data_IF_791646183184
#
_entry.id   IF_791646183184
#
_cell.length_a   1.000
_cell.length_b   1.000
_cell.length_c   1.000
_cell.angle_alpha   90.00
_cell.angle_beta   90.00
_cell.angle_gamma   90.00
#
_symmetry.space_group_name_H-M   'P 1'
#
loop_
_entity.id
_entity.type
_entity.pdbx_description
1 polymer ?
#
# COMPACT_ATOMS: atom_id res chain seq x y z
N UNK A 1 29.04 6.18 5.59
CA UNK A 1 27.57 6.51 5.36
C UNK A 1 27.13 7.92 6.35
N UNK A 2 26.32 8.23 5.80
CA UNK A 2 25.70 9.98 6.37
C UNK A 2 25.55 9.66 7.64
N UNK A 3 25.32 9.08 8.25
CA UNK A 3 25.06 8.62 9.93
C UNK A 3 25.96 8.34 10.93
N UNK A 4 27.54 7.90 10.02
CA UNK A 4 28.83 8.29 10.21
C UNK A 4 29.44 9.57 10.49
N UNK A 5 29.24 10.42 9.64
CA UNK A 5 29.14 11.72 9.79
C UNK A 5 28.27 12.81 10.66
N UNK A 6 27.53 11.68 12.02
CA UNK A 6 27.38 12.22 13.06
C UNK A 6 25.50 13.26 12.31
N UNK A 7 25.31 13.28 10.92
CA UNK A 7 24.04 13.43 10.50
C UNK A 7 23.00 12.41 10.76
N UNK A 8 21.68 13.19 11.16
CA UNK A 8 20.12 12.39 10.93
C UNK A 8 19.57 11.82 10.01
N UNK A 9 19.93 10.38 10.12
CA UNK A 9 19.10 9.73 8.80
C UNK A 9 18.08 9.16 9.28
N UNK A 10 16.73 9.64 8.56
CA UNK A 10 15.29 8.96 8.18
C UNK A 10 15.59 7.41 7.31
N UNK A 11 15.51 6.19 7.41
CA UNK A 11 15.34 5.40 6.35
C UNK A 11 13.85 5.05 6.46
N UNK A 12 13.36 5.59 5.47
CA UNK A 12 11.96 5.20 5.33
C UNK A 12 11.20 4.13 4.58
N UNK A 13 10.68 3.18 4.61
CA UNK A 13 10.28 1.84 4.24
C UNK A 13 8.77 1.91 3.73
N UNK A 14 8.72 2.21 2.52
CA UNK A 14 7.02 2.51 2.10
C UNK A 14 6.55 1.30 2.01
N UNK A 15 5.73 1.08 2.28
CA UNK A 15 4.21 -0.34 1.59
C UNK A 15 3.87 0.24 -0.06
N UNK A 16 3.20 -0.77 0.06
CA UNK A 16 2.02 -0.65 -1.45
C UNK A 16 1.30 0.34 -1.33
N UNK A 17 1.83 2.18 -2.00
CA UNK A 17 1.06 3.03 -1.97
C UNK A 17 -0.15 3.35 -3.35
N UNK A 18 -1.44 3.47 -2.18
CA UNK A 18 -2.28 3.66 -2.94
C UNK A 18 -2.45 5.00 -3.40
N UNK A 19 -2.31 5.08 -4.68
CA UNK A 19 -2.60 6.95 -5.29
C UNK A 19 -3.09 6.29 -6.82
N UNK A 20 -4.27 7.32 -7.28
CA UNK A 20 -5.41 7.12 -8.27
C UNK A 20 -4.38 6.86 -9.66
N UNK A 21 -3.40 7.70 -9.77
CA UNK A 21 -3.22 7.77 -11.18
C UNK A 21 -1.46 7.16 -11.04
N UNK A 22 -0.91 6.34 -9.94
CA UNK A 22 -0.26 5.86 -9.95
C UNK A 22 -0.02 4.59 -8.98
N UNK A 23 1.05 3.59 -9.31
CA UNK A 23 1.60 2.44 -8.26
C UNK A 23 0.41 1.29 -8.51
N UNK A 24 0.32 0.76 -8.23
CA UNK A 24 -0.88 -1.03 -8.87
C UNK A 24 -2.36 -0.56 -8.68
N UNK A 25 -2.55 0.29 -7.82
CA UNK A 25 -4.17 1.35 -8.21
C UNK A 25 -4.29 1.69 -9.45
N UNK A 26 -3.45 2.07 -10.58
CA UNK A 26 -3.55 2.64 -11.55
C UNK A 26 -3.62 1.21 -13.05
N UNK A 27 -2.93 0.46 -12.11
CA UNK A 27 -3.19 -0.86 -13.16
C UNK A 27 -4.31 -1.52 -12.60
N UNK A 28 -4.56 -1.64 -11.46
CA UNK A 28 -5.58 -2.81 -11.34
C UNK A 28 -7.60 -1.87 -11.66
N UNK A 29 -7.11 -0.95 -11.67
CA UNK A 29 -8.03 0.25 -12.11
C UNK A 29 -9.30 -0.64 -13.31
N UNK A 30 -8.51 -0.26 -14.18
CA UNK A 30 -9.14 -0.66 -15.23
C UNK A 30 -9.53 -1.98 -15.52
N UNK A 31 -8.85 -2.92 -15.15
CA UNK A 31 -8.68 -4.33 -14.94
C UNK A 31 -10.46 -4.70 -13.88
N UNK A 32 -10.78 -3.77 -13.14
CA UNK A 32 -11.81 -4.39 -12.12
C UNK A 32 -12.91 -3.45 -12.76
N UNK A 33 -12.79 -2.07 -13.62
CA UNK A 33 -13.85 -1.84 -14.29
C UNK A 33 -14.41 -2.50 -15.97
N UNK A 34 -13.39 -3.23 -16.02
CA UNK A 34 -13.56 -4.30 -17.05
C UNK A 34 -14.61 -5.40 -16.34
N UNK A 35 -14.74 -5.83 -15.29
CA UNK A 35 -15.04 -7.15 -14.36
C UNK A 35 -14.24 -8.23 -14.78
N UNK A 36 -12.43 -7.68 -14.76
CA UNK A 36 -11.53 -8.65 -14.64
C UNK A 36 -10.66 -9.04 -13.72
N UNK A 37 -11.29 -7.79 -12.50
CA UNK A 37 -11.15 -7.87 -11.13
C UNK A 37 -10.74 -9.07 -10.23
N UNK A 38 -10.19 -9.49 -9.33
CA UNK A 38 -9.78 -10.69 -8.63
C UNK A 38 -8.73 -10.32 -7.14
N UNK A 39 -8.81 -11.76 -6.61
CA UNK A 39 -8.34 -11.84 -5.87
C UNK A 39 -6.81 -12.93 -6.47
N UNK A 40 -5.50 -12.69 -5.97
CA UNK A 40 -4.43 -12.58 -6.59
C UNK A 40 -3.99 -14.35 -5.93
N UNK A 41 -3.91 -15.39 -6.43
CA UNK A 41 -3.84 -16.67 -6.15
C UNK A 41 -4.85 -17.19 -5.12
N UNK A 42 -4.01 -17.50 -4.30
CA UNK A 42 -5.14 -18.25 -2.77
C UNK A 42 -5.89 -16.82 -1.91
N UNK A 43 -4.99 -15.59 -2.61
CA UNK A 43 -5.44 -14.22 -1.67
C UNK A 43 -4.92 -14.23 -0.49
N UNK A 44 -4.20 -15.22 0.29
CA UNK A 44 -4.00 -15.36 2.06
C UNK A 44 -2.68 -14.33 1.83
N UNK A 45 -1.93 -14.05 1.20
CA UNK A 45 -0.79 -12.60 1.07
C UNK A 45 -1.08 -11.95 1.61
N UNK A 46 -0.13 -10.97 2.73
CA UNK A 46 -0.33 -9.63 3.26
C UNK A 46 0.03 -8.46 2.17
N UNK A 47 -0.85 -7.71 2.50
CA UNK A 47 -0.52 -6.56 1.91
C UNK A 47 -0.49 -5.17 2.17
N UNK A 48 0.95 -4.89 3.08
CA UNK A 48 0.84 -4.04 3.61
C UNK A 48 1.08 -2.15 2.61
N UNK A 49 -0.30 -1.36 3.17
CA UNK A 49 -0.64 -0.76 1.79
C UNK A 49 -0.61 0.88 3.00
N UNK A 50 -0.45 1.93 2.38
CA UNK A 50 -0.61 3.31 2.50
C UNK A 50 -1.10 4.10 1.79
N UNK A 51 -2.09 4.93 2.35
CA UNK A 51 -2.59 6.27 1.16
C UNK A 51 -1.18 7.24 1.00
N UNK A 52 -1.86 7.78 -0.16
CA UNK A 52 -0.96 8.97 -0.36
C UNK A 52 -0.35 10.22 0.01
N UNK A 53 -1.32 10.52 0.70
CA UNK A 53 -1.25 11.40 1.38
C UNK A 53 -0.32 11.56 2.54
N UNK A 54 -0.96 9.94 3.10
CA UNK A 54 0.05 9.80 4.25
C UNK A 54 1.28 9.87 4.14
N UNK A 55 1.77 9.03 2.70
CA UNK A 55 3.15 8.98 2.76
C UNK A 55 3.99 10.30 2.78
N UNK A 56 3.41 11.30 1.71
CA UNK A 56 3.31 12.22 1.99
C UNK A 56 3.34 13.00 3.47
N UNK A 57 3.25 12.90 4.24
CA UNK A 57 2.89 13.77 5.81
C UNK A 57 4.31 12.57 6.43
N UNK A 58 4.52 11.59 6.35
CA UNK A 58 5.64 10.67 6.93
C UNK A 58 6.78 11.31 6.56
N UNK A 59 7.04 11.32 5.32
CA UNK A 59 7.91 12.56 4.66
C UNK A 59 8.01 13.54 5.03
N UNK A 60 7.30 14.35 4.93
CA UNK A 60 7.37 15.80 5.63
C UNK A 60 7.97 15.42 7.49
N UNK A 61 7.04 14.33 8.06
CA UNK A 61 7.27 14.47 9.22
C UNK A 61 8.90 13.70 9.71
N UNK A 62 9.56 13.32 8.74
CA UNK A 62 10.78 12.77 8.17
C UNK A 62 12.30 14.01 7.97
N UNK A 63 11.35 14.48 7.65
CA UNK A 63 12.73 16.44 7.62
C UNK A 63 12.25 16.67 8.53
N UNK A 64 11.14 17.40 9.09
CA UNK A 64 10.91 18.41 10.34
C UNK A 64 11.17 17.37 12.13
N UNK A 65 11.14 16.32 11.89
CA UNK A 65 10.89 15.95 13.36
C UNK A 65 12.25 15.41 13.80
N UNK A 66 13.24 16.09 14.83
CA UNK A 66 14.11 16.36 14.73
C UNK A 66 14.77 14.37 15.91
N UNK A 67 13.19 14.10 16.55
CA UNK A 67 13.62 13.07 17.27
C UNK A 67 13.51 11.54 16.58
N UNK A 68 13.16 11.99 14.84
CA UNK A 68 13.07 11.03 14.55
C UNK A 68 14.21 10.30 13.19
N UNK A 69 14.30 9.09 13.87
CA UNK A 69 15.72 8.49 13.03
C UNK A 69 15.82 7.01 13.03
N UNK A 70 16.65 6.59 12.35
CA UNK A 70 16.71 4.83 11.69
C UNK A 70 15.48 4.91 10.85
N UNK A 71 15.27 3.38 10.85
CA UNK A 71 14.44 2.86 10.08
C UNK A 71 12.78 3.41 10.46
N UNK A 72 11.94 3.67 9.74
CA UNK A 72 10.68 4.02 9.69
C UNK A 72 9.75 3.13 8.92
N UNK A 73 8.50 2.08 9.29
CA UNK A 73 7.93 1.67 8.30
C UNK A 73 6.84 2.83 8.11
N UNK A 74 6.80 3.02 6.33
CA UNK A 74 5.53 4.19 5.99
C UNK A 74 4.11 2.82 5.46
N UNK A 75 3.85 2.53 6.41
CA UNK A 75 2.41 1.43 5.54
C UNK A 75 1.44 2.23 7.03
N UNK A 76 0.28 1.70 6.13
CA UNK A 76 -1.00 1.84 7.03
C UNK A 76 -0.82 0.65 7.95
N UNK A 77 -1.73 1.37 9.32
CA UNK A 77 -1.78 0.64 10.93
C UNK A 77 -2.45 -0.51 10.33
N UNK A 78 -3.59 -0.58 9.86
CA UNK A 78 -3.90 -1.87 9.31
C UNK A 78 -3.60 -2.74 7.91
N UNK A 79 -2.76 -3.27 8.12
CA UNK A 79 -2.34 -4.11 6.94
C UNK A 79 -3.15 -5.35 6.91
N UNK A 80 -4.20 -5.86 5.49
CA UNK A 80 -4.98 -6.38 5.35
C UNK A 80 -4.30 -7.39 4.51
N UNK A 81 -4.91 -8.61 3.90
CA UNK A 81 -5.00 -9.69 2.97
C UNK A 81 -5.24 -9.31 1.61
N UNK A 82 -4.89 -9.98 0.78
CA UNK A 82 -5.38 -9.36 -0.73
C UNK A 82 -6.55 -9.95 -1.24
N UNK A 83 -7.53 -11.08 -0.22
CA UNK A 83 -8.81 -11.39 -0.61
C UNK A 83 -9.50 -9.84 -0.31
N UNK A 84 -8.97 -9.37 1.06
CA UNK A 84 -9.92 -8.83 2.02
C UNK A 84 -9.73 -7.04 0.94
N UNK A 85 -8.40 -7.17 0.53
CA UNK A 85 -8.12 -5.60 -0.25
C UNK A 85 -8.88 -5.69 -1.64
N UNK A 86 -9.27 -7.07 -2.00
CA UNK A 86 -9.92 -7.11 -3.46
C UNK A 86 -11.31 -7.00 -3.09
N UNK A 87 -12.36 -7.32 -2.00
CA UNK A 87 -13.55 -6.98 -1.90
C UNK A 87 -13.84 -5.76 -1.68
N UNK A 88 -12.58 -4.92 -0.63
CA UNK A 88 -13.02 -3.47 -0.92
C UNK A 88 -12.64 -2.27 -2.27
N UNK A 89 -11.77 -2.98 -2.73
CA UNK A 89 -11.83 -2.35 -4.35
C UNK A 89 -12.78 -2.25 -4.80
N UNK A 90 -13.31 -3.68 -5.20
CA UNK A 90 -14.58 -4.45 -5.51
C UNK A 90 -15.76 -4.02 -5.59
N UNK A 91 -15.60 -3.06 -4.08
CA UNK A 91 -16.71 -2.52 -3.63
C UNK A 91 -16.64 -0.80 -3.77
N UNK A 92 -15.82 -0.37 -3.35
CA UNK A 92 -15.67 1.40 -4.24
C UNK A 92 -15.60 1.40 -5.50
N UNK A 93 -15.43 0.38 -6.39
CA UNK A 93 -15.45 0.92 -7.77
C UNK A 93 -16.78 0.32 -8.19
N UNK A 94 -17.57 0.04 -7.34
CA UNK A 94 -18.96 -0.66 -7.62
C UNK A 94 -19.01 -2.14 -8.66
N UNK A 95 -18.15 -2.79 -9.07
CA UNK A 95 -17.72 -3.46 -9.56
C UNK A 95 -17.56 -5.36 -9.21
N UNK A 96 -18.06 -6.14 -9.57
CA UNK A 96 -18.07 -7.64 -9.02
C UNK A 96 -16.63 -7.92 -8.99
N UNK A 97 -15.89 -8.75 -8.68
CA UNK A 97 -14.72 -9.44 -8.70
C UNK A 97 -14.65 -10.66 -8.03
N UNK A 98 -15.40 -11.54 -9.08
CA UNK A 98 -15.96 -12.95 -8.49
C UNK A 98 -14.38 -13.85 -9.35
N UNK A 99 -14.23 -13.53 -9.87
CA UNK A 99 -13.07 -14.45 -10.68
C UNK A 99 -11.68 -14.54 -9.95
N UNK A 100 -11.19 -15.31 -9.79
CA UNK A 100 -9.50 -15.06 -9.21
C UNK A 100 -8.84 -15.25 -10.09
N UNK A 101 -7.94 -14.08 -9.98
CA UNK A 101 -6.84 -13.93 -11.05
C UNK A 101 -6.19 -14.62 -11.48
N UNK A 102 -5.45 -15.42 -12.42
CA UNK A 102 -4.39 -16.74 -12.31
C UNK A 102 -3.12 -16.60 -12.01
N UNK A 103 -2.49 -17.49 -11.72
CA UNK A 103 -1.13 -17.01 -10.90
C UNK A 103 -0.21 -16.20 -12.26
N UNK A 104 -0.70 -16.15 -13.66
CA UNK A 104 0.20 -15.84 -14.31
C UNK A 104 -0.09 -14.12 -14.88
N UNK A 105 -1.13 -13.64 -14.53
CA UNK A 105 -2.02 -12.53 -14.55
C UNK A 105 -1.07 -11.27 -14.04
N UNK A 106 -0.33 -11.37 -12.68
CA UNK A 106 0.23 -10.44 -12.38
C UNK A 106 1.86 -10.26 -13.55
N UNK A 107 1.94 -11.65 -14.31
CA UNK A 107 3.11 -11.03 -15.00
C UNK A 107 2.87 -10.73 -16.10
N UNK A 108 1.88 -10.80 -16.87
CA UNK A 108 1.62 -10.22 -17.83
C UNK A 108 0.93 -8.60 -17.55
N UNK A 109 0.37 -8.37 -16.18
CA UNK A 109 0.71 -6.69 -16.57
C UNK A 109 1.32 -5.98 -15.49
N UNK A 110 2.48 -6.93 -15.05
CA UNK A 110 3.19 -6.10 -14.05
C UNK A 110 4.23 -6.38 -14.62
N UNK A 111 4.82 -7.32 -15.88
CA UNK A 111 6.20 -7.68 -16.18
C UNK A 111 6.62 -8.88 -14.90
N UNK A 112 7.75 -9.42 -15.47
CA UNK A 112 7.98 -10.40 -14.10
C UNK A 112 8.69 -9.91 -12.75
N UNK A 113 9.25 -8.80 -12.67
CA UNK A 113 9.47 -8.06 -11.46
C UNK A 113 8.63 -7.91 -11.04
N UNK A 114 7.46 -7.07 -11.09
CA UNK A 114 6.93 -6.42 -10.82
C UNK A 114 5.64 -7.47 -10.04
N UNK A 115 5.15 -8.74 -10.72
CA UNK A 115 4.58 -10.31 -10.16
C UNK A 115 6.10 -10.86 -8.88
N UNK A 116 6.73 -10.42 -9.17
CA UNK A 116 8.25 -11.22 -7.89
C UNK A 116 7.50 -10.26 -6.84
N UNK A 117 7.71 -9.00 -7.23
CA UNK A 117 7.67 -8.43 -6.02
C UNK A 117 6.04 -7.85 -5.05
N UNK A 118 5.03 -8.34 -5.82
CA UNK A 118 3.79 -8.15 -5.29
C UNK A 118 3.44 -9.79 -4.79
N UNK A 119 4.54 -10.90 -5.32
CA UNK A 119 4.35 -12.44 -4.95
C UNK A 119 5.22 -12.46 -3.23
N UNK A 120 6.42 -12.02 -3.48
CA UNK A 120 7.41 -11.86 -2.01
C UNK A 120 6.78 -10.59 -1.04
N UNK A 121 6.11 -9.55 -1.25
CA UNK A 121 5.45 -9.06 -0.49
C UNK A 121 4.64 -9.34 0.59
N UNK A 122 4.15 -10.50 0.68
CA UNK A 122 4.03 -11.14 1.63
C UNK A 122 4.32 -10.57 3.00
N UNK A 123 4.35 -9.57 3.43
CA UNK A 123 5.13 -9.22 4.81
C UNK A 123 3.37 -8.23 5.53
N UNK A 124 3.54 -8.80 6.60
CA UNK A 124 2.90 -8.24 7.60
C UNK A 124 3.30 -6.73 8.15
N UNK A 125 3.29 -6.03 7.74
CA UNK A 125 4.33 -4.62 8.13
C UNK A 125 3.20 -3.77 9.37
N UNK A 126 4.01 -3.04 10.23
CA UNK A 126 3.40 -2.24 10.69
C UNK A 126 3.89 -1.45 11.35
N UNK A 127 3.24 0.26 11.45
CA UNK A 127 4.11 1.30 11.49
C UNK A 127 4.61 1.82 13.07
N UNK A 128 4.45 0.61 13.87
CA UNK A 128 4.97 0.71 15.13
C UNK A 128 5.64 1.65 15.73
N UNK A 129 6.73 2.50 15.04
CA UNK A 129 7.32 3.77 15.58
C UNK A 129 7.04 4.51 15.42
N UNK A 130 6.08 5.38 14.03
CA UNK A 130 5.07 6.20 14.04
C UNK A 130 4.46 6.23 15.22
N UNK A 131 2.68 5.01 15.26
CA UNK A 131 2.38 5.00 16.33
C UNK A 131 2.53 5.34 17.96
N UNK A 132 3.54 4.46 17.89
CA UNK A 132 4.52 5.06 19.50
C UNK A 132 4.75 6.07 19.48
N UNK A 133 5.02 7.49 18.48
CA UNK A 133 5.31 8.89 18.47
C UNK A 133 4.11 9.49 18.20
N UNK A 134 2.82 9.09 18.32
CA UNK A 134 1.63 9.56 18.12
C UNK A 134 1.04 10.25 16.80
N UNK A 135 2.02 9.70 16.47
CA UNK A 135 1.69 9.91 14.39
C UNK A 135 0.28 9.51 13.97
N UNK A 136 -0.35 10.66 13.50
CA UNK A 136 -1.78 10.08 13.33
C UNK A 136 -1.98 9.81 11.64
N UNK A 137 -3.04 9.02 11.50
CA UNK A 137 -2.86 8.53 9.99
C UNK A 137 -4.36 9.34 9.44
N UNK A 138 -4.43 9.82 8.12
CA UNK A 138 -5.63 10.25 7.57
C UNK A 138 -6.71 9.29 7.20
N UNK A 139 -5.93 7.97 7.09
CA UNK A 139 -6.94 6.82 6.39
C UNK A 139 -6.00 5.54 7.66
N UNK A 140 -7.28 4.59 8.13
CA UNK A 140 -6.63 3.97 8.90
C UNK A 140 -6.76 2.71 8.43
N UNK A 141 -7.72 2.61 7.74
CA UNK A 141 -8.06 1.54 6.95
C UNK A 141 -8.20 1.67 5.44
N UNK A 142 -8.33 0.48 4.80
CA UNK A 142 -7.77 0.76 3.60
C UNK A 142 -9.65 0.98 2.37
N UNK A 143 -10.58 1.06 3.31
CA UNK A 143 -11.85 1.29 2.40
C UNK A 143 -11.60 2.70 2.01
N UNK A 144 -11.40 3.52 3.29
CA UNK A 144 -11.62 4.69 3.46
C UNK A 144 -10.21 5.49 2.46
N UNK A 145 -9.11 4.90 2.16
CA UNK A 145 -7.93 5.27 1.54
C UNK A 145 -8.55 4.98 0.31
N UNK A 146 -8.81 3.91 -0.28
CA UNK A 146 -9.49 3.61 -1.43
C UNK A 146 -10.46 4.74 -2.18
N UNK A 147 -11.33 4.67 -1.48
CA UNK A 147 -12.53 5.77 -1.59
C UNK A 147 -12.04 7.37 -1.70
N UNK A 148 -11.00 7.53 -0.92
CA UNK A 148 -10.87 8.71 -1.04
C UNK A 148 -9.53 9.24 -1.99
N UNK A 149 -8.36 8.44 -2.40
CA UNK A 149 -8.50 8.34 -3.49
C UNK A 149 -8.95 8.07 -4.90
N UNK A 150 -9.93 7.79 -5.22
CA UNK A 150 -10.66 7.49 -6.29
C UNK A 150 -11.83 7.89 -6.37
N UNK A 151 -12.27 8.96 -5.52
CA UNK A 151 -12.75 10.25 -5.27
C UNK A 151 -14.13 9.76 -5.26
N UNK A 152 -14.54 8.99 -4.40
CA UNK A 152 -15.79 7.96 -3.81
C UNK A 152 -16.19 8.54 -2.67
N UNK A 153 -15.75 9.10 -1.75
CA UNK A 153 -16.83 9.70 -0.62
C UNK A 153 -18.00 9.70 -0.88
#
# INVERSE_FOLDING_TARGET
>A
PASDAGLRVVKVRTGIVQAANGGTLRLLRPLFAAGLGGRLGSGRQWLSWIGLDDVIDIYHRALYDDQLSGPVNAVGPEPVRNTEYTEVLARVLHRPALLPVPSFGPRVLLGEQGARELAEANQRVIPSKLMSRGHEFRHRDVADALAHQLGRE
#
